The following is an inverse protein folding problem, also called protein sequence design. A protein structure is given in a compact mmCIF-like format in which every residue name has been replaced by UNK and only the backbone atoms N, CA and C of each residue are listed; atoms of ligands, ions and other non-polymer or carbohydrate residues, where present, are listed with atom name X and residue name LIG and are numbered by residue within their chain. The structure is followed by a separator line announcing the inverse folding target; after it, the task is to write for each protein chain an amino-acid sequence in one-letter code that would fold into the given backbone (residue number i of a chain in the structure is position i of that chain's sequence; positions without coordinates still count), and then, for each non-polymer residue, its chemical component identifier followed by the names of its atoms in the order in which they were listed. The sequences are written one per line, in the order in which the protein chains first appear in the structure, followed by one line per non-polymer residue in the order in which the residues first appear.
data_IF_183735678707
#
_entry.id   IF_183735678707
#
_cell.length_a   1.000
_cell.length_b   1.000
_cell.length_c   1.000
_cell.angle_alpha   90.00
_cell.angle_beta   90.00
_cell.angle_gamma   90.00
#
_symmetry.space_group_name_H-M   'P 1'
#
loop_
_entity.id
_entity.type
_entity.pdbx_description
1 polymer ?
#
# COMPACT_ATOMS: atom_id res chain seq x y z
N UNK A 1 31.00 -5.64 -51.95
CA UNK A 1 31.04 -4.85 -51.17
C UNK A 1 29.50 -3.83 -51.52
N UNK A 2 28.47 -4.80 -51.32
CA UNK A 2 27.33 -4.10 -51.26
C UNK A 2 26.08 -4.99 -50.29
N UNK A 3 26.39 -6.05 -50.30
CA UNK A 3 25.57 -6.61 -49.04
C UNK A 3 26.27 -6.18 -47.40
N UNK A 4 26.82 -5.62 -47.26
CA UNK A 4 27.08 -5.28 -46.11
C UNK A 4 25.90 -3.91 -45.68
N UNK A 5 25.41 -3.17 -46.53
CA UNK A 5 24.51 -1.95 -46.50
C UNK A 5 23.54 -2.32 -46.22
N UNK A 6 23.01 -3.37 -46.33
CA UNK A 6 21.51 -4.07 -45.91
C UNK A 6 21.18 -4.56 -44.49
N UNK A 7 22.27 -4.75 -43.71
CA UNK A 7 21.73 -4.70 -42.20
C UNK A 7 22.07 -3.65 -41.14
N UNK A 8 22.08 -2.71 -41.55
CA UNK A 8 22.25 -1.04 -40.45
C UNK A 8 20.77 -0.56 -40.58
N UNK A 9 19.91 -0.63 -41.26
CA UNK A 9 18.60 0.00 -41.45
C UNK A 9 17.68 -0.31 -41.13
N UNK A 10 17.83 -1.47 -40.22
CA UNK A 10 16.68 -1.93 -39.49
C UNK A 10 16.72 -1.96 -37.77
N UNK A 11 17.06 -0.87 -37.32
CA UNK A 11 17.01 -0.14 -35.64
C UNK A 11 16.88 0.68 -35.48
N UNK A 12 16.35 1.95 -36.31
CA UNK A 12 15.65 2.88 -36.26
C UNK A 12 14.22 2.68 -35.67
N UNK A 13 13.86 1.60 -34.61
CA UNK A 13 12.99 1.69 -33.92
C UNK A 13 12.61 2.63 -32.79
N UNK A 14 11.56 4.06 -33.62
CA UNK A 14 11.46 5.40 -32.70
C UNK A 14 11.28 4.88 -31.39
N UNK A 15 11.56 5.08 -30.48
CA UNK A 15 11.43 4.97 -28.85
C UNK A 15 9.90 5.96 -29.15
N UNK A 16 9.10 5.36 -29.44
CA UNK A 16 7.47 5.77 -29.20
C UNK A 16 7.26 6.03 -27.56
N UNK A 17 7.60 6.68 -27.20
CA UNK A 17 7.04 7.14 -25.26
C UNK A 17 5.67 7.09 -25.43
N UNK A 18 5.40 5.95 -25.05
CA UNK A 18 3.81 5.61 -24.81
C UNK A 18 2.99 6.77 -24.47
N UNK A 19 1.97 7.19 -25.20
CA UNK A 19 1.58 8.41 -24.82
C UNK A 19 0.87 8.12 -23.65
N UNK A 20 0.72 9.33 -22.72
CA UNK A 20 -0.08 9.15 -21.30
C UNK A 20 -1.18 8.80 -21.92
N UNK A 21 -1.19 7.67 -21.14
CA UNK A 21 -2.91 6.82 -20.88
C UNK A 21 -3.88 7.73 -20.25
N UNK A 22 -4.85 7.92 -20.51
CA UNK A 22 -5.88 8.74 -19.92
C UNK A 22 -7.18 7.27 -18.60
N UNK A 23 -6.41 7.56 -17.69
CA UNK A 23 -7.27 6.72 -16.72
C UNK A 23 -8.91 6.37 -16.65
N UNK A 24 -9.13 4.99 -16.68
CA UNK A 24 -10.58 5.19 -16.66
C UNK A 24 -11.41 5.28 -15.36
N UNK A 25 -11.85 6.08 -14.95
CA UNK A 25 -11.81 6.58 -13.63
C UNK A 25 -13.04 5.68 -13.41
N UNK A 26 -14.13 5.39 -14.26
CA UNK A 26 -15.67 4.88 -13.60
C UNK A 26 -15.08 3.39 -13.66
N UNK A 27 -14.45 2.61 -13.94
CA UNK A 27 -13.56 1.40 -13.86
C UNK A 27 -12.90 1.15 -12.56
N UNK A 28 -12.46 2.20 -12.11
CA UNK A 28 -11.66 2.69 -10.79
C UNK A 28 -12.65 2.83 -9.64
N UNK A 29 -13.42 3.58 -9.88
CA UNK A 29 -14.87 3.48 -9.01
C UNK A 29 -15.29 2.41 -8.72
N UNK A 30 -15.73 1.60 -9.90
CA UNK A 30 -16.40 0.14 -9.67
C UNK A 30 -15.50 -0.88 -8.88
N UNK A 31 -14.43 -0.89 -9.37
CA UNK A 31 -13.16 -1.29 -8.91
C UNK A 31 -13.44 -1.10 -6.71
N UNK A 32 -13.10 0.32 -6.70
CA UNK A 32 -12.96 0.26 -5.27
C UNK A 32 -14.56 0.44 -4.18
N UNK A 33 -15.52 0.05 -4.95
CA UNK A 33 -16.85 -0.02 -4.87
C UNK A 33 -16.73 -1.05 -4.17
N UNK A 34 -16.24 -2.31 -4.62
CA UNK A 34 -16.13 -3.62 -4.11
C UNK A 34 -15.62 -3.83 -2.52
N UNK A 35 -14.66 -2.47 -2.23
CA UNK A 35 -13.82 -2.44 -0.93
C UNK A 35 -14.85 -2.28 0.09
N UNK A 36 -16.45 -1.52 -0.20
CA UNK A 36 -16.75 -0.72 0.52
C UNK A 36 -17.05 -1.46 1.93
N UNK A 37 -16.94 -2.77 2.36
CA UNK A 37 -17.07 -3.11 3.13
C UNK A 37 -16.24 -3.29 4.35
N UNK A 38 -14.56 -2.78 4.06
CA UNK A 38 -13.90 -2.31 4.67
C UNK A 38 -13.81 -1.22 5.40
N UNK A 39 -14.59 -0.29 4.83
CA UNK A 39 -15.19 1.17 5.25
C UNK A 39 -16.01 0.94 6.77
N UNK A 40 -15.04 1.51 7.96
CA UNK A 40 -15.59 1.99 9.47
C UNK A 40 -15.07 1.80 10.27
N UNK A 41 -15.53 1.68 11.52
CA UNK A 41 -14.35 1.54 12.49
C UNK A 41 -14.77 0.28 13.02
N UNK A 42 -13.90 -0.43 13.14
CA UNK A 42 -12.87 -2.12 13.70
C UNK A 42 -12.31 -1.71 14.89
N UNK A 43 -12.68 -2.87 16.12
CA UNK A 43 -12.54 -3.19 16.91
C UNK A 43 -11.80 -5.06 17.00
N UNK A 44 -11.46 -5.10 17.86
CA UNK A 44 -11.02 -6.34 17.74
C UNK A 44 -9.55 -7.18 18.25
N UNK A 45 -9.65 -8.55 18.97
CA UNK A 45 -7.87 -9.02 19.20
C UNK A 45 -6.93 -9.42 18.30
N UNK A 46 -6.09 -9.18 18.33
CA UNK A 46 -5.06 -9.87 17.43
C UNK A 46 -3.88 -10.44 18.13
N UNK A 47 -3.51 -11.61 17.49
CA UNK A 47 -2.53 -12.29 17.92
C UNK A 47 -1.38 -11.60 17.46
N UNK A 48 -0.33 -11.72 17.56
CA UNK A 48 1.26 -11.80 16.25
C UNK A 48 2.34 -12.95 17.15
N UNK A 49 2.62 -13.28 15.96
CA UNK A 49 3.79 -13.82 16.87
C UNK A 49 5.52 -13.35 16.24
N UNK A 50 5.61 -12.41 17.33
CA UNK A 50 7.09 -11.61 16.98
C UNK A 50 8.35 -12.37 16.99
N UNK A 51 8.22 -12.92 18.24
CA UNK A 51 9.68 -13.74 17.99
C UNK A 51 9.16 -15.79 17.95
N UNK A 52 9.83 -16.43 17.81
CA UNK A 52 9.60 -17.99 18.27
C UNK A 52 9.23 -17.71 20.24
N UNK A 53 8.36 -17.77 20.72
CA UNK A 53 8.06 -17.77 22.01
C UNK A 53 7.16 -16.04 22.37
N UNK A 54 7.79 -15.39 21.64
CA UNK A 54 6.94 -14.28 21.96
C UNK A 54 6.06 -13.55 21.25
N UNK A 55 4.62 -14.28 21.47
CA UNK A 55 3.08 -13.85 20.88
C UNK A 55 3.01 -12.00 21.70
N UNK A 56 2.90 -11.60 21.07
CA UNK A 56 1.98 -10.15 21.06
C UNK A 56 0.52 -10.59 20.63
N UNK A 57 -0.77 -9.90 22.27
CA UNK A 57 -1.77 -9.98 21.53
C UNK A 57 -2.37 -8.73 21.93
N UNK A 58 -2.36 -8.16 20.88
CA UNK A 58 -2.89 -6.34 21.18
C UNK A 58 -4.42 -6.24 20.81
N UNK A 59 -4.88 -5.45 21.46
CA UNK A 59 -6.18 -5.04 21.50
C UNK A 59 -6.20 -4.13 19.63
N UNK A 60 -6.24 -4.19 18.87
CA UNK A 60 -6.39 -3.98 17.53
C UNK A 60 -7.69 -2.93 17.03
N UNK A 61 -7.28 -1.50 17.04
CA UNK A 61 -8.72 -0.65 16.46
C UNK A 61 -8.33 -0.13 15.36
N UNK A 62 -9.03 -0.26 14.09
CA UNK A 62 -8.77 0.52 12.95
C UNK A 62 -9.80 1.43 12.53
N UNK A 63 -9.94 2.28 11.40
CA UNK A 63 -10.65 3.13 11.14
C UNK A 63 -10.28 3.43 9.71
N UNK A 64 -10.99 2.93 8.77
CA UNK A 64 -11.27 2.71 7.43
C UNK A 64 -12.01 3.60 6.84
N UNK A 65 -11.65 4.72 5.62
CA UNK A 65 -12.42 5.49 4.74
C UNK A 65 -11.77 6.09 4.00
N UNK A 66 -12.99 6.01 2.88
CA UNK A 66 -12.31 6.73 1.63
C UNK A 66 -12.26 7.52 1.63
N UNK A 67 -11.33 8.67 0.79
CA UNK A 67 -10.81 9.56 0.80
C UNK A 67 -11.07 9.41 -1.57
N UNK A 68 -10.74 11.16 -1.72
CA UNK A 68 -11.21 11.69 -3.37
C UNK A 68 -12.23 10.25 -3.96
N UNK A 69 -13.29 11.02 -3.35
CA UNK A 69 -14.41 10.97 -3.49
C UNK A 69 -14.68 9.28 -3.83
N UNK A 70 -14.52 8.51 -2.76
CA UNK A 70 -14.03 6.47 -2.78
C UNK A 70 -13.31 6.28 -3.69
N UNK A 71 -12.48 7.00 -4.58
CA UNK A 71 -10.94 6.34 -5.05
C UNK A 71 -10.29 5.58 -4.44
N UNK A 72 -9.98 6.18 -3.13
CA UNK A 72 -8.65 5.81 -2.39
C UNK A 72 -9.43 5.28 -0.48
N UNK A 73 -9.34 4.57 -0.90
CA UNK A 73 -9.68 3.67 1.18
C UNK A 73 -8.30 4.31 1.06
N UNK A 74 -8.83 4.46 2.63
CA UNK A 74 -7.66 4.98 3.39
C UNK A 74 -7.77 4.18 4.94
N UNK A 75 -6.93 3.51 5.64
CA UNK A 75 -7.08 2.70 6.80
C UNK A 75 -6.29 3.05 7.57
N UNK A 76 -6.03 3.54 9.14
CA UNK A 76 -5.42 3.93 9.98
C UNK A 76 -5.93 2.43 11.06
N UNK A 77 -5.08 1.88 11.29
CA UNK A 77 -4.33 0.91 12.66
C UNK A 77 -3.37 1.51 13.43
N UNK A 78 -4.17 0.92 14.98
CA UNK A 78 -3.13 0.79 15.57
C UNK A 78 -3.73 -0.47 16.75
N UNK A 79 -2.79 -1.23 17.13
CA UNK A 79 -2.28 -1.96 18.63
C UNK A 79 -1.86 -1.45 19.87
N UNK A 80 -3.02 -1.70 20.96
CA UNK A 80 -2.35 -1.52 22.01
C UNK A 80 -2.22 -3.05 22.79
N UNK A 81 -1.09 -2.87 23.84
CA UNK A 81 -0.85 -4.23 24.77
C UNK A 81 -1.91 -4.13 25.64
N UNK A 82 -2.81 -5.46 26.09
CA UNK A 82 -3.39 -5.68 26.80
C UNK A 82 -3.21 -5.66 28.33
N UNK A 83 -1.45 -5.53 28.66
CA UNK A 83 -1.04 -5.53 29.79
C UNK A 83 -1.15 -4.23 30.72
N UNK A 84 -0.54 -3.26 29.85
CA UNK A 84 -0.30 -2.21 29.95
C UNK A 84 -1.08 -0.80 29.09
N UNK A 85 -1.53 -0.87 27.69
CA UNK A 85 -2.42 0.31 27.20
C UNK A 85 -1.74 0.66 26.09
N UNK A 86 -0.28 0.91 26.20
CA UNK A 86 0.48 1.37 25.51
C UNK A 86 0.78 1.05 23.79
N UNK A 87 0.73 1.40 22.92
CA UNK A 87 0.99 1.33 21.44
C UNK A 87 1.40 0.49 21.46
N UNK A 88 1.56 -0.62 20.89
CA UNK A 88 2.64 -1.66 20.41
C UNK A 88 2.47 -1.61 18.83
N UNK A 89 1.36 -1.74 18.25
CA UNK A 89 1.63 -1.67 16.60
C UNK A 89 1.04 -0.08 16.23
N UNK A 90 1.38 0.39 15.10
CA UNK A 90 0.72 1.24 14.36
C UNK A 90 0.84 1.02 12.53
N UNK A 91 -0.33 1.07 12.11
CA UNK A 91 -0.37 1.38 10.38
C UNK A 91 -1.32 1.93 9.37
N UNK A 92 -0.73 1.94 8.97
CA UNK A 92 -1.35 3.81 7.84
C UNK A 92 -1.55 2.68 6.42
N UNK A 93 -2.55 2.38 6.15
CA UNK A 93 -2.48 1.52 4.57
C UNK A 93 -3.48 2.45 3.42
N UNK A 94 -3.02 2.85 2.33
CA UNK A 94 -3.60 2.90 1.41
C UNK A 94 -4.02 2.21 0.46
N UNK A 95 -5.17 1.88 -0.51
CA UNK A 95 -5.22 1.24 -1.76
C UNK A 95 -5.81 1.73 -2.30
N UNK A 96 -4.99 1.39 -4.44
CA UNK A 96 -5.71 2.40 -5.34
C UNK A 96 -5.69 1.08 -6.39
N UNK A 97 -6.54 1.54 -7.89
CA UNK A 97 -6.95 0.59 -8.75
C UNK A 97 -5.70 1.28 -9.62
N UNK A 98 -5.25 0.04 -10.36
CA UNK A 98 -4.65 0.19 -11.74
C UNK A 98 -5.57 -0.47 -12.74
N UNK A 99 -6.05 -0.01 -12.93
CA UNK A 99 -7.22 0.14 -14.33
C UNK A 99 -6.54 -0.41 -15.66
N UNK A 100 -5.13 -0.20 -15.61
CA UNK A 100 -4.36 -1.15 -16.94
C UNK A 100 -4.27 -2.07 -16.66
N UNK A 101 -3.52 -2.83 -15.43
CA UNK A 101 -3.35 -4.08 -14.88
C UNK A 101 -4.37 -4.78 -14.59
N UNK A 102 -5.69 -3.72 -13.96
CA UNK A 102 -6.96 -4.37 -13.84
C UNK A 102 -6.86 -4.85 -12.30
N UNK A 103 -5.75 -4.49 -11.52
CA UNK A 103 -5.07 -4.94 -10.22
C UNK A 103 -5.25 -3.83 -9.04
N UNK A 104 -5.95 -4.36 -8.10
CA UNK A 104 -5.09 -3.37 -6.73
C UNK A 104 -4.22 -3.23 -6.11
N UNK A 105 -3.79 -2.14 -5.72
CA UNK A 105 -2.51 -1.93 -5.44
C UNK A 105 -2.72 -1.44 -4.00
N UNK A 106 -1.47 -2.35 -3.12
CA UNK A 106 -2.09 -1.77 -1.41
C UNK A 106 -0.33 -1.50 -1.69
N UNK A 107 -0.42 0.08 -0.59
CA UNK A 107 0.87 0.77 0.05
C UNK A 107 0.72 0.65 1.52
N UNK A 108 0.99 0.02 2.63
CA UNK A 108 1.22 -0.16 3.68
C UNK A 108 2.54 0.32 4.50
N UNK A 109 2.01 1.10 5.70
CA UNK A 109 3.21 1.95 6.43
C UNK A 109 2.78 1.88 7.62
N UNK A 110 4.58 0.20 8.94
CA UNK A 110 3.83 0.21 9.94
C UNK A 110 4.94 0.57 10.91
N UNK A 111 4.71 0.81 11.98
CA UNK A 111 5.83 1.02 13.05
C UNK A 111 5.09 0.05 14.33
N UNK A 112 6.44 -0.49 14.30
CA UNK A 112 6.52 -1.53 15.50
C UNK A 112 7.18 -0.72 16.76
N UNK A 113 6.54 -0.34 17.77
CA UNK A 113 6.64 0.35 18.78
C UNK A 113 7.93 0.07 20.10
N UNK A 114 8.03 -1.39 20.00
CA UNK A 114 9.11 -1.84 21.12
C UNK A 114 10.38 -1.59 20.94
N UNK A 115 10.47 -0.44 20.70
CA UNK A 115 12.08 0.01 20.71
C UNK A 115 12.15 1.46 20.53
N UNK A 116 11.97 1.93 22.56
CA UNK A 116 12.59 3.29 22.47
C UNK A 116 14.15 2.94 23.07
N UNK A 117 14.83 3.34 21.41
CA UNK A 117 15.97 3.32 21.53
C UNK A 117 15.79 4.98 20.86
N UNK A 118 16.55 6.41 21.23
CA UNK A 118 16.50 7.51 20.69
C UNK A 118 17.63 6.72 19.57
N UNK A 119 17.24 6.79 18.22
CA UNK A 119 18.44 7.19 17.24
C UNK A 119 18.08 8.55 16.61
N UNK A 120 18.93 9.18 16.82
CA UNK A 120 19.18 10.24 16.25
C UNK A 120 19.49 10.16 14.55
N UNK A 121 18.37 10.45 14.09
CA UNK A 121 18.66 10.64 12.51
C UNK A 121 19.46 11.63 12.47
N UNK A 122 20.70 11.87 12.03
CA UNK A 122 21.44 13.40 11.61
C UNK A 122 21.24 12.72 9.95
N UNK A 123 20.62 13.56 9.31
CA UNK A 123 20.45 13.79 7.82
C UNK A 123 22.20 14.30 7.38
N UNK A 124 22.44 13.64 6.13
CA UNK A 124 24.02 13.79 5.65
C UNK A 124 23.55 13.83 4.26
#
# INVERSE_FOLDING_TARGET
MLEFLLFCAALAVPCLAQLPRVPDIEAQRAAMKKLSFLIGKWSGEARLQRRPGEPLEPVQTEDAQYKLDGLVPMIRGHGRNKSDGKIALQAFTIVSYDDEAGAHRMRAYHACLSRRRRSTWRLS
#
